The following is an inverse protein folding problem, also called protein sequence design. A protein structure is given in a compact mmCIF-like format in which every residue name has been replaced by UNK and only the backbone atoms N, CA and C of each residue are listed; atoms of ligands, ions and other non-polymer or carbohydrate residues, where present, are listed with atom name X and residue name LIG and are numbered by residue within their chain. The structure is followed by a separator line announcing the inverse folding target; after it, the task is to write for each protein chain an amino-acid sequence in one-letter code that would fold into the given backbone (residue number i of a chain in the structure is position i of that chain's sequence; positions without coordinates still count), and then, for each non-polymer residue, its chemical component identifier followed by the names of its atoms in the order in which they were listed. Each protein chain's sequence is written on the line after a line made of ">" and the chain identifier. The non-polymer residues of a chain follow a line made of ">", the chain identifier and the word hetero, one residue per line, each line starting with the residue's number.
data_IF_267353728700
#
_entry.id   IF_267353728700
#
_cell.length_a   1.000
_cell.length_b   1.000
_cell.length_c   1.000
_cell.angle_alpha   90.00
_cell.angle_beta   90.00
_cell.angle_gamma   90.00
#
_symmetry.space_group_name_H-M   'P 1'
#
loop_
_entity.id
_entity.type
_entity.pdbx_description
1 polymer ?
#
# COMPACT_ATOMS: atom_id res chain seq x y z
N UNK A 1 -12.19 -24.60 -11.25
CA UNK A 1 -12.79 -23.64 -10.62
C UNK A 1 -13.12 -22.57 -11.53
N UNK A 2 -13.97 -21.98 -11.59
CA UNK A 2 -14.21 -20.35 -12.22
C UNK A 2 -13.09 -19.32 -11.31
N UNK A 3 -12.76 -18.83 -12.03
CA UNK A 3 -11.69 -17.63 -11.58
C UNK A 3 -13.08 -16.97 -11.63
N UNK A 4 -12.56 -15.99 -10.33
CA UNK A 4 -13.50 -15.54 -9.58
C UNK A 4 -12.67 -14.03 -9.36
N UNK A 5 -11.60 -13.86 -9.38
CA UNK A 5 -10.78 -12.73 -9.28
C UNK A 5 -11.50 -10.79 -9.96
N UNK A 6 -12.40 -10.97 -10.60
CA UNK A 6 -12.61 -9.96 -11.26
C UNK A 6 -13.71 -9.10 -10.31
N UNK A 7 -14.58 -10.43 -9.79
CA UNK A 7 -16.22 -10.27 -8.80
C UNK A 7 -15.76 -9.07 -7.83
N UNK A 8 -15.20 -9.66 -7.19
CA UNK A 8 -14.30 -8.77 -5.28
C UNK A 8 -13.53 -7.93 -6.10
N UNK A 9 -12.90 -7.66 -6.93
CA UNK A 9 -12.07 -6.71 -7.42
C UNK A 9 -12.91 -5.48 -8.28
N UNK A 10 -13.49 -5.90 -8.55
CA UNK A 10 -15.34 -4.95 -9.09
C UNK A 10 -16.30 -4.30 -8.20
N UNK A 11 -15.84 -5.45 -6.86
CA UNK A 11 -16.84 -4.80 -6.14
C UNK A 11 -17.45 -3.80 -5.72
N UNK A 12 -18.48 -2.88 -5.42
CA UNK A 12 -18.55 -1.71 -5.47
C UNK A 12 -18.86 -1.45 -3.85
N UNK A 13 -18.78 -2.20 -2.74
CA UNK A 13 -18.56 -2.33 -1.35
C UNK A 13 -18.44 -3.27 -0.84
N UNK A 14 -18.19 -3.46 0.70
CA UNK A 14 -18.33 -4.82 1.43
C UNK A 14 -19.43 -5.64 1.02
N UNK A 15 -20.47 -5.39 1.27
CA UNK A 15 -21.62 -6.06 0.97
C UNK A 15 -21.75 -6.83 -0.77
N UNK A 16 -21.04 -6.19 -1.27
CA UNK A 16 -21.31 -6.57 -2.63
C UNK A 16 -20.07 -7.88 -2.96
N UNK A 17 -19.47 -7.62 -2.32
CA UNK A 17 -18.22 -8.77 -2.12
C UNK A 17 -18.54 -9.73 -1.27
N UNK A 18 -19.13 -9.81 -0.46
CA UNK A 18 -19.92 -10.52 0.50
C UNK A 18 -20.58 -11.32 -0.11
N UNK A 19 -21.73 -10.85 -1.08
CA UNK A 19 -22.69 -11.45 -2.04
C UNK A 19 -22.13 -12.31 -2.36
N UNK A 20 -21.04 -11.93 -3.55
CA UNK A 20 -20.16 -13.05 -4.49
C UNK A 20 -19.46 -13.87 -3.87
N UNK A 21 -18.93 -13.79 -2.56
CA UNK A 21 -18.17 -15.12 -1.79
C UNK A 21 -19.67 -15.97 -1.00
N UNK A 22 -21.13 -15.70 -1.28
CA UNK A 22 -22.00 -15.60 -0.49
C UNK A 22 -22.17 -17.28 -1.73
N UNK A 23 -22.41 -16.76 -2.71
CA UNK A 23 -22.87 -17.23 -4.10
C UNK A 23 -21.95 -18.51 -4.89
N UNK A 24 -20.77 -17.97 -4.45
CA UNK A 24 -19.95 -18.93 -4.92
C UNK A 24 -19.02 -20.17 -3.90
N UNK A 25 -20.07 -20.41 -2.51
CA UNK A 25 -20.65 -21.28 -1.28
C UNK A 25 -19.19 -20.97 -0.20
N UNK A 26 -18.47 -20.41 -0.42
CA UNK A 26 -17.00 -19.50 0.43
C UNK A 26 -17.45 -19.10 1.29
N UNK A 27 -18.34 -17.69 1.78
CA UNK A 27 -18.39 -17.31 2.33
C UNK A 27 -18.85 -18.11 4.08
N UNK A 28 -19.64 -18.60 3.87
CA UNK A 28 -20.23 -19.60 4.72
C UNK A 28 -19.44 -20.83 5.11
N UNK A 29 -18.79 -21.17 4.08
CA UNK A 29 -18.00 -22.28 4.75
C UNK A 29 -17.19 -22.39 5.64
N UNK A 30 -16.85 -23.01 6.37
CA UNK A 30 -15.98 -22.86 7.69
C UNK A 30 -14.40 -23.60 7.38
N UNK A 31 -14.54 -23.95 6.45
CA UNK A 31 -13.26 -24.92 5.78
C UNK A 31 -12.54 -24.56 4.76
N UNK A 32 -13.24 -23.27 4.52
CA UNK A 32 -12.70 -22.36 2.76
C UNK A 32 -11.76 -21.32 3.83
N UNK A 33 -11.73 -21.34 4.96
CA UNK A 33 -10.73 -19.91 5.79
C UNK A 33 -9.66 -20.58 6.64
N UNK A 34 -8.70 -19.71 6.61
CA UNK A 34 -7.69 -20.15 7.44
C UNK A 34 -7.07 -19.34 8.19
N UNK A 35 -6.83 -19.13 9.37
CA UNK A 35 -6.17 -18.37 10.19
C UNK A 35 -5.14 -17.47 9.91
N UNK A 36 -5.42 -15.87 9.84
CA UNK A 36 -3.86 -15.27 9.46
C UNK A 36 -2.93 -14.94 10.17
N UNK A 37 -2.17 -14.99 9.72
CA UNK A 37 -0.33 -15.17 10.41
C UNK A 37 -0.26 -17.02 11.22
N UNK A 38 -1.31 -17.63 10.77
CA UNK A 38 -1.30 -19.46 11.21
C UNK A 38 -1.73 -18.70 13.05
N UNK A 39 -2.11 -17.96 13.33
CA UNK A 39 -2.11 -17.25 14.58
C UNK A 39 -4.09 -17.80 15.14
N UNK A 40 -4.69 -18.77 16.01
CA UNK A 40 -6.00 -18.53 16.47
C UNK A 40 -6.57 -17.10 16.89
N UNK A 41 -5.20 -17.08 17.93
CA UNK A 41 -5.81 -15.39 19.00
C UNK A 41 -4.73 -14.35 18.28
N UNK A 42 -4.87 -14.37 16.91
CA UNK A 42 -4.72 -13.00 15.64
C UNK A 42 -5.58 -11.44 16.31
N UNK A 43 -6.47 -11.58 17.25
CA UNK A 43 -7.49 -10.54 16.74
C UNK A 43 -6.74 -9.18 17.77
N UNK A 44 -6.01 -9.59 18.81
CA UNK A 44 -5.48 -8.45 19.76
C UNK A 44 -4.29 -7.93 19.52
N UNK A 45 -3.51 -8.83 18.25
CA UNK A 45 -1.54 -8.67 17.57
C UNK A 45 -2.26 -7.73 16.41
N UNK A 46 -3.40 -8.14 15.79
CA UNK A 46 -3.77 -6.83 14.79
C UNK A 46 -4.28 -5.30 14.82
N UNK A 47 -5.17 -5.79 15.83
CA UNK A 47 -5.90 -4.42 16.69
C UNK A 47 -4.74 -3.45 16.96
N UNK A 48 -3.89 -3.66 17.69
CA UNK A 48 -3.06 -3.01 18.47
C UNK A 48 -1.98 -2.64 17.28
N UNK A 49 -1.64 -3.17 16.10
CA UNK A 49 -0.64 -2.74 15.33
C UNK A 49 -0.88 -0.77 15.15
N UNK A 50 -1.72 -0.47 14.45
CA UNK A 50 -1.99 1.16 14.66
C UNK A 50 -3.42 1.60 15.13
N UNK A 51 -2.82 2.86 15.42
CA UNK A 51 -4.34 3.81 15.72
C UNK A 51 -4.84 4.65 14.88
N UNK A 52 -3.74 4.58 14.35
CA UNK A 52 -4.05 5.75 13.25
C UNK A 52 -4.70 4.93 11.32
N UNK A 53 -5.54 5.57 10.93
CA UNK A 53 -6.07 5.06 9.69
C UNK A 53 -5.21 5.41 8.75
N UNK A 54 -4.74 7.00 9.07
CA UNK A 54 -3.80 6.76 7.69
C UNK A 54 -2.28 6.51 8.01
N UNK A 55 -1.96 6.24 9.04
CA UNK A 55 -0.19 5.72 9.24
C UNK A 55 -0.50 4.22 9.08
N UNK A 56 -1.76 3.16 9.15
CA UNK A 56 -1.99 2.17 8.70
C UNK A 56 -1.74 2.19 6.94
N UNK A 57 -2.49 2.54 6.13
CA UNK A 57 -2.82 3.03 4.70
C UNK A 57 -0.98 3.32 4.73
N UNK A 58 -0.44 4.62 5.11
CA UNK A 58 0.81 4.99 4.68
C UNK A 58 1.83 3.59 4.85
N UNK A 59 1.73 2.77 6.03
CA UNK A 59 2.54 1.44 6.11
C UNK A 59 2.25 0.72 4.80
N UNK A 60 1.21 0.29 4.11
CA UNK A 60 0.78 0.00 2.63
C UNK A 60 1.50 0.61 1.69
N UNK A 61 1.38 1.82 1.64
CA UNK A 61 1.90 2.67 0.61
C UNK A 61 3.44 2.27 0.61
N UNK A 62 4.08 2.65 1.43
CA UNK A 62 5.45 2.35 1.86
C UNK A 62 6.06 0.63 1.98
N UNK A 63 5.22 -0.45 2.22
CA UNK A 63 5.62 -1.58 1.78
C UNK A 63 4.94 -1.84 0.03
N UNK A 64 4.87 -1.05 -0.62
CA UNK A 64 4.65 -0.91 -1.81
C UNK A 64 5.61 -0.62 -2.74
N UNK A 65 6.38 0.87 -1.92
CA UNK A 65 7.48 1.44 -2.26
C UNK A 65 8.54 0.32 -2.33
N UNK A 66 8.83 -0.30 -0.93
CA UNK A 66 10.13 -1.46 -0.92
C UNK A 66 10.04 -2.71 -1.83
N UNK A 67 8.61 -2.75 -2.06
CA UNK A 67 8.13 -4.13 -3.29
C UNK A 67 8.76 -3.44 -4.61
N UNK A 68 8.69 -2.42 -5.15
CA UNK A 68 9.61 -1.80 -6.56
C UNK A 68 10.77 -1.75 -6.14
N UNK A 69 11.38 -1.44 -5.01
CA UNK A 69 13.12 -1.28 -4.94
C UNK A 69 13.64 -2.52 -5.06
N UNK A 70 13.03 -3.62 -4.14
CA UNK A 70 13.24 -4.91 -4.28
C UNK A 70 13.56 -5.82 -5.66
N UNK A 71 12.13 -5.50 -6.64
CA UNK A 71 12.32 -5.94 -7.43
C UNK A 71 13.35 -5.38 -8.44
N UNK A 72 13.49 -4.02 -8.57
CA UNK A 72 14.66 -3.37 -8.83
C UNK A 72 16.10 -3.82 -8.83
N UNK A 73 16.66 -4.15 -7.50
CA UNK A 73 17.55 -4.79 -7.01
C UNK A 73 17.46 -6.11 -7.68
N UNK A 74 16.75 -6.81 -7.29
CA UNK A 74 16.53 -8.51 -7.72
C UNK A 74 16.72 -8.66 -9.46
N UNK A 75 15.95 -7.43 -10.35
CA UNK A 75 16.30 -7.62 -11.56
C UNK A 75 18.22 -7.06 -12.16
N UNK A 76 18.36 -6.58 -10.91
CA UNK A 76 19.66 -6.08 -11.38
C UNK A 76 20.93 -7.30 -10.75
N UNK A 77 20.32 -8.42 -10.84
CA UNK A 77 20.93 -9.27 -10.21
C UNK A 77 21.94 -9.14 -8.62
N UNK A 78 21.60 -8.34 -7.67
CA UNK A 78 22.14 -7.61 -6.55
C UNK A 78 21.33 -8.74 -5.55
N UNK A 79 21.99 -9.41 -4.54
CA UNK A 79 21.11 -10.11 -3.55
C UNK A 79 21.10 -8.95 -2.26
N UNK A 80 19.65 -8.56 -2.08
CA UNK A 80 19.30 -7.45 -1.49
C UNK A 80 19.29 -7.12 0.44
N UNK A 81 20.19 -8.74 0.70
CA UNK A 81 20.63 -8.71 2.35
C UNK A 81 22.67 -8.02 2.14
N UNK A 82 22.78 -8.15 0.28
CA UNK A 82 24.20 -8.45 0.19
C UNK A 82 24.81 -7.04 0.78
N UNK A 83 25.97 -6.69 0.93
CA UNK A 83 27.10 -5.87 0.56
C UNK A 83 27.20 -4.87 -0.84
N UNK A 84 26.81 -5.69 -2.02
CA UNK A 84 26.62 -5.27 -3.02
C UNK A 84 25.37 -4.23 -3.19
N UNK A 85 24.16 -4.57 -2.70
CA UNK A 85 22.82 -3.89 -2.54
C UNK A 85 23.17 -2.33 -2.44
N UNK A 86 22.43 -1.39 -1.88
CA UNK A 86 22.34 -0.16 -1.97
C UNK A 86 22.04 -0.44 -0.23
N UNK A 87 23.33 0.33 0.44
CA UNK A 87 23.61 0.37 2.29
C UNK A 87 22.36 1.73 2.40
N UNK A 88 21.14 2.02 1.85
CA UNK A 88 20.54 2.86 2.18
C UNK A 88 19.45 3.71 1.23
N UNK A 89 18.26 4.08 1.26
CA UNK A 89 17.14 4.46 0.79
C UNK A 89 17.26 5.32 -0.23
N UNK A 90 18.51 6.27 -0.18
CA UNK A 90 18.85 7.59 -1.16
C UNK A 90 19.84 6.30 -1.89
N UNK A 91 20.76 6.01 -2.09
CA UNK A 91 21.55 5.13 -2.53
C UNK A 91 20.99 4.06 -3.36
N UNK A 92 19.45 3.45 -3.06
CA UNK A 92 18.45 2.79 -4.11
C UNK A 92 18.16 4.00 -4.65
N UNK A 93 17.63 4.77 -3.85
CA UNK A 93 16.57 5.62 -5.36
C UNK A 93 17.55 6.21 -6.47
N UNK A 94 19.02 6.54 -6.16
CA UNK A 94 19.54 6.71 -7.12
C UNK A 94 20.45 5.47 -7.94
N UNK A 95 20.58 4.38 -7.13
CA UNK A 95 21.47 3.46 -8.25
C UNK A 95 20.26 2.56 -8.94
N UNK A 96 18.68 2.34 -8.47
CA UNK A 96 18.11 1.32 -8.80
C UNK A 96 16.84 2.18 -9.70
N UNK A 97 16.75 3.64 -9.40
CA UNK A 97 15.60 4.40 -9.99
C UNK A 97 15.57 5.35 -10.94
N UNK A 98 16.97 5.45 -10.81
CA UNK A 98 18.14 6.46 -11.41
C UNK A 98 17.32 7.92 -11.05
N UNK A 99 16.98 8.28 -10.12
CA UNK A 99 16.88 9.49 -9.08
C UNK A 99 17.83 10.57 -9.20
N UNK A 100 18.10 11.42 -9.33
CA UNK A 100 18.99 12.32 -9.04
C UNK A 100 19.73 12.32 -7.70
N UNK A 101 20.60 12.42 -7.44
CA UNK A 101 21.28 12.27 -5.88
C UNK A 101 20.15 11.52 -5.18
N UNK A 102 19.44 10.59 -5.70
CA UNK A 102 18.53 9.60 -4.42
C UNK A 102 17.49 11.23 -3.85
N UNK A 103 16.62 12.05 -4.60
CA UNK A 103 16.23 12.98 -4.26
C UNK A 103 14.70 13.64 -5.56
N UNK A 104 14.15 13.07 -4.84
CA UNK A 104 12.63 13.52 -5.78
C UNK A 104 12.87 15.00 -5.82
N UNK A 105 13.33 16.03 -5.00
CA UNK A 105 13.28 17.06 -5.41
C UNK A 105 14.14 17.79 -6.54
N UNK A 106 14.84 16.70 -7.01
CA UNK A 106 15.82 17.25 -8.20
C UNK A 106 15.08 16.75 -9.71
N UNK A 107 14.06 16.15 -9.57
CA UNK A 107 13.21 15.69 -10.63
C UNK A 107 12.24 16.53 -11.19
N UNK A 108 12.23 16.77 -12.49
CA UNK A 108 11.17 17.19 -13.12
C UNK A 108 9.85 16.63 -12.63
N UNK A 109 8.63 17.56 -13.44
CA UNK A 109 7.31 16.84 -12.71
C UNK A 109 7.09 16.01 -14.04
N UNK A 110 7.71 16.06 -14.97
CA UNK A 110 7.09 14.64 -15.72
C UNK A 110 7.58 13.30 -15.20
N UNK A 111 9.48 13.43 -14.77
CA UNK A 111 10.02 11.93 -14.05
C UNK A 111 9.59 11.93 -13.15
N UNK A 112 8.79 12.92 -11.98
CA UNK A 112 7.87 12.35 -10.65
C UNK A 112 6.71 12.10 -11.51
N UNK A 113 5.95 11.94 -12.24
CA UNK A 113 4.93 11.72 -12.96
C UNK A 113 5.37 10.07 -13.41
N UNK A 114 6.09 10.36 -14.11
CA UNK A 114 6.93 8.82 -15.06
C UNK A 114 6.84 7.84 -13.55
N UNK A 115 7.80 7.93 -12.43
CA UNK A 115 7.79 7.18 -11.76
C UNK A 115 6.96 6.88 -10.57
N UNK A 116 6.02 8.02 -10.62
CA UNK A 116 4.77 7.87 -9.47
C UNK A 116 3.41 6.39 -10.14
N UNK A 117 3.59 5.90 -11.78
CA UNK A 117 3.06 5.06 -12.19
C UNK A 117 3.21 3.68 -11.40
N UNK A 118 4.27 3.44 -10.59
CA UNK A 118 4.60 2.33 -9.85
C UNK A 118 4.11 1.95 -8.83
N UNK A 119 3.80 2.99 -7.90
CA UNK A 119 2.86 2.69 -6.78
C UNK A 119 1.56 3.94 -6.81
N UNK A 120 0.61 3.11 -6.42
CA UNK A 120 -0.80 4.20 -6.45
C UNK A 120 -1.51 3.78 -5.85
N UNK A 121 -1.93 4.88 -5.08
CA UNK A 121 -4.06 4.45 -4.33
C UNK A 121 -5.30 5.57 -5.05
N UNK A 122 -5.73 4.46 -5.12
CA UNK A 122 -7.51 4.66 -6.07
C UNK A 122 -8.37 4.30 -5.13
N UNK A 123 -9.48 5.82 -4.69
CA UNK A 123 -10.58 5.73 -4.29
C UNK A 123 -11.76 5.49 -4.86
N UNK A 124 -12.28 4.54 -4.94
CA UNK A 124 -13.41 3.97 -5.24
C UNK A 124 -14.84 3.81 -4.15
N UNK A 125 -16.00 3.77 -4.75
CA UNK A 125 -17.38 3.59 -3.85
C UNK A 125 -18.18 4.49 -3.44
N UNK A 126 -18.32 4.60 -2.25
CA UNK A 126 -18.78 5.69 -1.52
C UNK A 126 -18.03 6.83 -1.22
N UNK A 127 -18.63 8.26 -0.66
CA UNK A 127 -17.75 9.66 -0.39
C UNK A 127 -17.24 9.36 1.09
N UNK A 128 -18.44 9.16 1.69
CA UNK A 128 -17.95 8.81 3.36
C UNK A 128 -17.52 7.33 3.68
N UNK A 129 -17.48 6.15 3.23
CA UNK A 129 -16.89 5.02 3.59
C UNK A 129 -16.37 4.50 2.28
N UNK A 130 -15.15 4.73 1.50
CA UNK A 130 -14.56 4.97 0.03
C UNK A 130 -13.96 3.38 0.26
N UNK A 131 -14.06 2.83 -0.85
CA UNK A 131 -13.01 1.65 -0.88
C UNK A 131 -11.79 2.57 -1.76
N UNK A 132 -10.24 2.08 -0.38
CA UNK A 132 -9.17 2.49 -1.12
C UNK A 132 -8.61 0.91 -1.50
N UNK A 133 -7.97 1.30 -2.56
CA UNK A 133 -7.05 0.25 -3.60
C UNK A 133 -5.88 0.20 -3.42
N UNK A 134 -4.67 0.05 -2.59
CA UNK A 134 -3.18 0.64 -3.08
C UNK A 134 -2.74 -0.87 -4.49
N UNK A 135 -1.79 -0.30 -4.86
CA UNK A 135 -1.39 -0.94 -6.18
C UNK A 135 0.39 -0.55 -6.42
N UNK A 136 0.98 -2.09 -6.94
CA UNK A 136 2.45 -1.45 -7.35
C UNK A 136 2.40 -2.51 -8.33
N UNK A 137 3.50 -1.89 -9.07
CA UNK A 137 4.26 -3.32 -9.77
C UNK A 137 5.44 -3.87 -9.65
N UNK A 138 5.75 -3.62 -8.00
CA UNK A 138 6.70 -4.13 -7.58
C UNK A 138 7.09 -5.83 -7.95
N UNK A 139 7.92 -6.43 -6.75
CA UNK A 139 8.26 -8.08 -6.97
C UNK A 139 7.51 -8.87 -7.16
N UNK A 140 5.93 -8.43 -6.11
CA UNK A 140 4.59 -9.38 -6.23
C UNK A 140 5.51 -10.94 -5.64
N UNK A 141 4.86 -11.66 -4.92
CA UNK A 141 4.45 -12.77 -4.67
C UNK A 141 3.96 -13.56 -5.22
N UNK A 142 4.53 -14.89 -5.46
CA UNK A 142 4.05 -16.01 -5.70
C UNK A 142 2.52 -17.08 -4.94
N UNK A 143 1.68 -17.45 -5.11
CA UNK A 143 0.39 -17.48 -4.45
C UNK A 143 1.19 -18.55 -2.92
N UNK A 144 1.86 -19.67 -3.24
CA UNK A 144 2.66 -20.28 -2.46
C UNK A 144 2.80 -19.57 -0.94
N UNK A 145 3.41 -18.34 -1.82
CA UNK A 145 4.20 -17.76 -0.68
C UNK A 145 3.53 -16.54 0.41
N UNK A 146 2.36 -16.49 -0.02
CA UNK A 146 1.26 -15.70 0.85
C UNK A 146 1.30 -16.03 2.49
N UNK A 147 1.32 -16.86 2.46
CA UNK A 147 1.12 -17.52 3.97
C UNK A 147 2.41 -16.75 4.72
N UNK A 148 3.37 -16.87 4.44
CA UNK A 148 4.96 -16.56 5.13
C UNK A 148 5.09 -15.23 4.43
N UNK A 149 4.63 -13.96 4.24
CA UNK A 149 4.58 -12.78 3.63
C UNK A 149 3.18 -11.75 3.47
N UNK A 150 2.14 -11.64 2.81
CA UNK A 150 1.43 -10.76 2.64
C UNK A 150 0.23 -10.87 3.71
N UNK A 151 -0.05 -12.58 3.87
CA UNK A 151 -0.65 -12.96 5.04
C UNK A 151 -0.02 -13.28 6.80
N UNK A 152 1.24 -12.76 6.41
CA UNK A 152 1.69 -13.48 7.78
C UNK A 152 1.83 -11.96 8.71
N UNK A 153 1.84 -12.38 10.26
CA UNK A 153 1.77 -11.22 11.25
C UNK A 153 2.67 -11.52 11.49
N UNK A 154 3.77 -10.09 12.10
CA UNK A 154 4.75 -9.63 13.33
C UNK A 154 6.40 -10.60 12.24
N UNK A 155 6.38 -11.38 10.96
CA UNK A 155 7.23 -11.68 10.45
C UNK A 155 7.71 -10.69 9.57
N UNK A 156 9.18 -10.00 9.79
CA UNK A 156 9.84 -9.67 8.80
C UNK A 156 11.29 -10.06 8.42
N UNK A 157 10.76 -10.73 7.03
CA UNK A 157 12.20 -10.85 5.95
C UNK A 157 12.70 -9.85 5.20
N UNK A 158 12.19 -8.27 5.94
CA UNK A 158 13.24 -7.11 5.38
C UNK A 158 13.99 -6.89 6.54
N UNK A 159 14.05 -6.88 7.82
CA UNK A 159 14.52 -6.56 9.15
C UNK A 159 16.62 -6.32 8.37
N UNK A 160 17.12 -6.89 7.57
CA UNK A 160 17.79 -7.46 6.91
C UNK A 160 18.68 -6.24 5.83
N UNK A 161 17.42 -5.85 5.09
CA UNK A 161 17.83 -4.98 3.82
C UNK A 161 17.97 -3.71 4.22
N UNK A 162 19.12 -3.14 4.26
CA UNK A 162 19.73 -1.77 4.04
C UNK A 162 18.45 -0.30 3.64
N UNK A 163 17.96 -0.78 2.55
CA UNK A 163 17.26 0.24 1.71
C UNK A 163 15.57 -0.15 1.59
N UNK A 164 14.87 -0.65 2.54
CA UNK A 164 13.90 -0.95 3.05
C UNK A 164 13.48 0.68 3.65
N UNK A 165 12.39 1.04 3.63
CA UNK A 165 11.46 2.09 4.84
C UNK A 165 10.58 1.19 5.77
N UNK A 166 9.97 0.21 5.34
CA UNK A 166 8.89 -0.45 5.81
C UNK A 166 9.60 -1.54 6.44
N UNK A 167 11.05 -1.36 8.08
CA UNK A 167 11.26 -2.27 8.16
C UNK A 167 10.75 -3.60 9.25
N UNK A 168 9.54 -3.18 9.67
CA UNK A 168 8.94 -4.06 10.72
C UNK A 168 7.81 -5.01 10.42
N UNK A 169 7.49 -5.30 9.17
CA UNK A 169 6.19 -6.10 8.92
C UNK A 169 4.62 -6.12 10.12
N UNK A 170 4.98 -5.05 10.88
CA UNK A 170 4.01 -5.15 12.14
C UNK A 170 2.67 -4.12 11.60
N UNK A 171 2.42 -3.73 10.74
CA UNK A 171 1.44 -2.59 10.57
C UNK A 171 0.68 -3.21 9.33
N UNK A 172 1.11 -4.74 8.30
CA UNK A 172 0.40 -5.03 6.88
C UNK A 172 -0.65 -5.34 7.55
N UNK A 173 -1.42 -5.49 8.97
CA UNK A 173 -2.56 -5.65 8.84
C UNK A 173 -3.17 -4.91 9.76
N UNK A 174 -2.91 -3.76 9.79
CA UNK A 174 -3.34 -2.62 10.54
C UNK A 174 -4.07 -1.90 9.92
N UNK A 175 -4.40 -2.05 9.09
CA UNK A 175 -5.79 -1.85 8.13
C UNK A 175 -7.10 -2.21 8.06
N UNK A 176 -7.08 -3.34 8.66
CA UNK A 176 -8.02 -4.38 8.36
C UNK A 176 -9.16 -3.52 9.29
N UNK A 177 -8.41 -2.92 10.68
CA UNK A 177 -9.49 -2.72 11.75
C UNK A 177 -10.49 -1.16 10.96
N UNK A 178 -9.90 -0.69 10.14
CA UNK A 178 -10.25 0.35 9.38
C UNK A 178 -11.59 -0.26 8.37
N UNK A 179 -11.49 -1.34 8.05
CA UNK A 179 -12.27 -1.77 6.91
C UNK A 179 -13.85 -2.18 7.55
N UNK A 180 -14.68 -1.53 7.17
CA UNK A 180 -16.21 -1.75 6.98
C UNK A 180 -16.34 -2.31 8.06
N UNK A 181 -17.34 -3.48 7.77
CA UNK A 181 -18.33 -4.20 9.52
C UNK A 181 -16.95 -5.31 9.24
N UNK A 182 -16.56 -6.08 8.21
CA UNK A 182 -16.37 -7.15 8.42
C UNK A 182 -14.65 -7.21 8.15
N UNK A 183 -14.36 -6.28 8.25
CA UNK A 183 -12.76 -5.44 8.58
C UNK A 183 -12.33 -6.30 6.72
N UNK A 184 -13.36 -6.15 5.93
CA UNK A 184 -12.56 -7.16 4.50
C UNK A 184 -11.32 -6.27 4.10
N UNK A 185 -10.98 -6.76 3.55
CA UNK A 185 -9.32 -6.55 2.03
C UNK A 185 -9.52 -7.93 1.31
N UNK A 186 -8.87 -7.58 0.01
CA UNK A 186 -8.70 -8.54 -0.94
C UNK A 186 -7.31 -8.06 -1.53
N UNK A 187 -6.73 -9.10 -0.77
CA UNK A 187 -5.28 -9.37 -1.53
C UNK A 187 -5.03 -10.14 -2.65
N UNK A 188 -4.08 -9.39 -3.84
CA UNK A 188 -4.17 -9.94 -5.32
C UNK A 188 -2.38 -9.70 -5.63
N UNK A 189 -2.06 -10.82 -5.84
CA UNK A 189 -0.32 -10.65 -6.43
C UNK A 189 0.03 -12.05 -7.60
N UNK A 190 1.53 -10.98 -7.56
CA UNK A 190 1.88 -11.82 -8.95
C UNK A 190 3.31 -11.47 -8.84
N UNK A 191 4.23 -12.68 -8.96
CA UNK A 191 5.42 -12.58 -8.90
C UNK A 191 6.30 -12.10 -10.68
N UNK A 192 6.66 -10.75 -10.37
CA UNK A 192 7.51 -10.16 -11.93
C UNK A 192 8.22 -11.48 -12.78
N UNK A 193 7.71 -11.63 -14.00
CA UNK A 193 8.27 -12.79 -15.05
C UNK A 193 9.51 -12.25 -14.45
N UNK A 194 10.01 -11.30 -14.78
CA UNK A 194 11.85 -10.82 -14.61
C UNK A 194 12.34 -11.42 -13.87
N UNK A 195 11.61 -11.84 -12.31
CA UNK A 195 12.45 -12.65 -11.05
C UNK A 195 12.24 -14.29 -11.28
N UNK A 196 11.72 -14.83 -12.19
CA UNK A 196 11.97 -15.90 -12.67
C UNK A 196 10.68 -16.85 -11.59
N UNK A 197 9.64 -16.44 -12.10
CA UNK A 197 8.37 -16.84 -11.27
C UNK A 197 8.72 -18.55 -11.54
N UNK A 198 8.37 -19.11 -10.04
CA UNK A 198 8.19 -20.78 -10.70
C UNK A 198 6.53 -21.07 -10.96
N UNK A 199 5.78 -20.30 -10.38
CA UNK A 199 4.18 -19.55 -10.74
C UNK A 199 3.53 -18.31 -11.21
N UNK A 200 3.25 -18.38 -12.55
CA UNK A 200 2.91 -17.51 -12.86
C UNK A 200 1.46 -17.20 -13.04
N UNK A 201 1.35 -17.71 -12.26
CA UNK A 201 -0.23 -16.71 -12.08
C UNK A 201 -0.69 -16.12 -11.07
N UNK A 202 -1.82 -15.30 -10.66
CA UNK A 202 -2.15 -14.32 -9.75
C UNK A 202 -2.74 -15.29 -8.86
N UNK A 203 -1.71 -14.55 -7.79
CA UNK A 203 -2.68 -15.43 -5.94
C UNK A 203 -3.80 -14.47 -5.46
N UNK A 204 -4.98 -14.59 -5.46
CA UNK A 204 -5.98 -13.91 -4.70
C UNK A 204 -6.40 -14.51 -3.36
N UNK A 205 -6.98 -13.46 -2.37
CA UNK A 205 -7.74 -14.06 -1.42
C UNK A 205 -8.18 -13.00 -0.19
N UNK A 206 -9.12 -12.97 0.46
CA UNK A 206 -9.64 -12.17 1.11
C UNK A 206 -9.82 -12.66 2.49
N UNK A 207 -9.24 -11.27 3.29
CA UNK A 207 -9.02 -11.27 4.82
C UNK A 207 -10.51 -10.80 4.78
N UNK A 208 -11.21 -11.40 6.08
CA UNK A 208 -12.09 -10.68 7.02
C UNK A 208 -11.81 -11.18 8.34
N UNK A 209 -12.17 -10.24 9.31
CA UNK A 209 -13.14 -10.51 11.05
C UNK A 209 -14.11 -11.37 10.77
N UNK A 210 -14.18 -12.77 11.92
CA UNK A 210 -15.54 -13.22 12.12
C UNK A 210 -15.38 -12.69 13.70
N UNK A 211 -16.60 -12.47 13.83
CA UNK A 211 -16.94 -12.34 15.17
C UNK A 211 -16.64 -13.42 16.14
N UNK A 212 -17.22 -13.78 17.60
CA UNK A 212 -16.86 -14.52 18.19
C UNK A 212 -17.76 -15.50 18.42
N UNK A 213 -17.64 -16.89 17.85
CA UNK A 213 -18.78 -17.96 17.87
C UNK A 213 -18.39 -19.36 18.47
N UNK A 214 -18.98 -20.28 18.94
CA UNK A 214 -18.13 -21.89 19.82
C UNK A 214 -17.60 -21.30 20.93
N UNK A 215 -17.19 -20.44 21.75
CA UNK A 215 -17.00 -20.70 22.86
C UNK A 215 -15.92 -19.91 22.95
N UNK A 216 -15.59 -18.89 21.57
CA UNK A 216 -14.51 -18.15 21.53
C UNK A 216 -14.66 -16.77 22.01
N UNK A 217 -13.76 -16.37 22.90
CA UNK A 217 -13.91 -14.88 23.74
C UNK A 217 -13.88 -13.87 22.80
N UNK A 218 -12.96 -13.67 21.65
CA UNK A 218 -12.90 -12.67 20.84
C UNK A 218 -12.74 -13.06 19.32
N UNK A 219 -13.19 -11.79 18.71
CA UNK A 219 -12.85 -12.16 17.19
C UNK A 219 -11.75 -12.96 16.80
N UNK A 220 -11.90 -13.16 15.27
CA UNK A 220 -10.23 -13.93 14.84
C UNK A 220 -10.43 -13.25 13.24
N UNK A 221 -9.57 -12.77 13.01
CA UNK A 221 -9.09 -12.95 11.69
C UNK A 221 -8.81 -14.22 10.57
N UNK A 222 -9.19 -14.19 9.23
CA UNK A 222 -9.00 -15.21 8.63
C UNK A 222 -8.93 -15.23 7.24
N UNK A 223 -8.39 -16.00 6.36
CA UNK A 223 -7.84 -15.11 4.70
C UNK A 223 -8.67 -16.97 4.42
N UNK A 224 -9.44 -16.06 2.98
CA UNK A 224 -9.92 -17.14 1.95
C UNK A 224 -9.02 -18.04 1.45
N UNK A 225 -9.27 -19.85 2.45
CA UNK A 225 -8.21 -20.74 1.44
C UNK A 225 -8.81 -21.52 1.33
N UNK A 226 -9.71 -22.32 0.44
CA UNK A 226 -10.05 -23.52 -0.21
C UNK A 226 -9.19 -24.23 -0.56
N UNK A 227 -9.46 -25.64 0.30
CA UNK A 227 -8.42 -26.70 0.20
C UNK A 227 -6.97 -26.36 0.79
N UNK A 228 -6.82 -25.18 1.63
CA UNK A 228 -5.44 -24.81 2.11
C UNK A 228 -4.82 -24.23 1.32
N UNK A 229 -5.48 -23.71 0.44
CA UNK A 229 -4.55 -22.16 -0.73
C UNK A 229 -5.35 -21.55 -1.00
N UNK A 230 -4.24 -20.39 -1.32
CA UNK A 230 -5.00 -19.34 -1.89
C UNK A 230 -5.95 -19.32 -3.33
N UNK A 231 -6.72 -18.62 -3.45
CA UNK A 231 -7.21 -18.55 -5.07
C UNK A 231 -5.95 -18.29 -6.21
N UNK A 232 -6.41 -19.14 -7.49
CA UNK A 232 -5.34 -18.87 -8.93
C UNK A 232 -6.42 -18.08 -9.28
N UNK A 233 -5.89 -16.90 -10.09
CA UNK A 233 -6.86 -16.34 -11.89
C UNK A 233 -5.18 -16.23 -12.56
N UNK A 234 -5.46 -16.88 -14.47
CA UNK A 234 -4.54 -16.65 -15.23
C UNK A 234 -3.73 -15.82 -15.57
N UNK A 235 -2.46 -15.51 -15.50
CA UNK A 235 -1.57 -14.60 -15.83
C UNK A 235 -1.95 -14.10 -16.47
N UNK A 236 -2.75 -13.57 -16.96
CA UNK A 236 -2.75 -12.08 -17.73
C UNK A 236 -3.16 -11.14 -17.20
N UNK A 237 -2.19 -9.90 -17.88
CA UNK A 237 -2.62 -8.53 -17.27
C UNK A 237 -3.77 -7.76 -16.51
N UNK A 238 -3.94 -7.40 -15.45
CA UNK A 238 -4.71 -7.02 -14.71
C UNK A 238 -4.76 -5.28 -15.06
N UNK A 239 -6.00 -4.92 -16.21
CA UNK A 239 -6.10 -3.55 -15.97
C UNK A 239 -6.80 -3.29 -14.64
N UNK A 240 -6.62 -1.67 -13.99
CA UNK A 240 -7.14 -1.84 -12.92
C UNK A 240 -8.44 -1.16 -13.35
N UNK A 241 -8.92 -0.61 -14.34
CA UNK A 241 -10.19 -0.47 -14.70
C UNK A 241 -11.22 -1.17 -14.68
N UNK A 242 -10.85 -2.70 -13.87
CA UNK A 242 -12.14 -3.52 -13.28
C UNK A 242 -12.00 -3.35 -11.82
N UNK A 243 -11.65 -2.09 -11.89
CA UNK A 243 -11.80 -1.41 -10.43
C UNK A 243 -13.75 -0.58 -10.35
N UNK A 244 -14.28 -0.79 -9.28
CA UNK A 244 -15.71 0.33 -9.91
C UNK A 244 -15.21 1.84 -10.15
N UNK A 245 -15.01 2.14 -10.97
CA UNK A 245 -14.18 3.31 -11.48
C UNK A 245 -15.81 4.19 -11.84
N UNK A 246 -15.91 5.42 -11.45
CA UNK A 246 -16.98 6.42 -12.11
C UNK A 246 -16.45 7.28 -12.93
N UNK A 247 -15.55 7.87 -12.79
CA UNK A 247 -14.90 8.98 -13.08
C UNK A 247 -13.32 8.64 -13.12
N UNK A 248 -12.97 10.23 -14.49
CA UNK A 248 -11.51 10.29 -14.67
C UNK A 248 -10.72 9.54 -15.87
N UNK A 249 -9.51 9.52 -15.99
CA UNK A 249 -9.11 8.65 -16.71
C UNK A 249 -9.02 7.08 -16.72
N UNK A 250 -8.24 6.71 -17.75
CA UNK A 250 -8.12 5.10 -17.50
C UNK A 250 -6.75 4.76 -16.32
N UNK A 251 -7.00 4.01 -15.77
CA UNK A 251 -6.06 3.56 -14.75
C UNK A 251 -5.20 2.54 -15.33
N UNK A 252 -3.60 2.50 -14.51
CA UNK A 252 -2.40 1.49 -15.21
C UNK A 252 -3.56 -0.28 -15.35
N UNK A 253 -2.29 -0.56 -15.99
CA UNK A 253 -2.46 -2.09 -16.43
C UNK A 253 -1.36 -2.71 -15.59
N UNK A 254 -1.82 -3.69 -14.92
CA UNK A 254 -0.49 -4.37 -13.96
C UNK A 254 -0.28 -5.64 -14.68
N UNK A 255 1.24 -6.44 -14.86
CA UNK A 255 1.42 -7.53 -15.89
C UNK A 255 2.04 -8.23 -14.04
N UNK A 256 2.00 -7.97 -13.43
CA UNK A 256 2.80 -8.14 -12.09
C UNK A 256 2.43 -7.52 -11.17
N UNK A 257 2.98 -7.79 -9.59
CA UNK A 257 3.05 -6.32 -8.12
C UNK A 257 1.78 -7.07 -7.35
N UNK A 258 1.54 -6.16 -6.67
CA UNK A 258 0.87 -6.49 -5.48
C UNK A 258 -0.93 -5.19 -5.51
N UNK A 259 -1.53 -6.21 -5.32
CA UNK A 259 -2.87 -4.94 -5.49
C UNK A 259 -3.89 -5.43 -3.97
N UNK A 260 -3.86 -4.43 -3.25
CA UNK A 260 -4.81 -4.76 -1.89
C UNK A 260 -5.89 -3.50 -1.88
N UNK A 261 -7.05 -4.01 -1.94
CA UNK A 261 -8.23 -3.83 -2.31
C UNK A 261 -8.89 -3.61 -0.55
N UNK A 262 -9.34 -2.45 0.32
CA UNK A 262 -9.38 -2.21 1.38
C UNK A 262 -11.31 -1.90 1.22
N UNK A 263 -12.29 -2.61 1.65
CA UNK A 263 -13.44 -2.48 1.42
C UNK A 263 -14.04 -1.47 2.75
N UNK A 264 -14.24 -0.06 2.47
CA UNK A 264 -15.74 0.91 3.10
C UNK A 264 -14.42 1.25 3.79
N UNK A 265 -13.15 2.00 3.72
CA UNK A 265 -12.22 2.80 4.56
C UNK A 265 -12.50 3.69 5.55
N UNK A 266 -12.59 3.63 6.74
CA UNK A 266 -13.54 4.25 7.85
C UNK A 266 -11.90 5.59 7.73
N UNK A 267 -12.15 6.35 6.99
CA UNK A 267 -11.45 7.74 7.17
C UNK A 267 -11.61 8.33 8.15
N UNK A 268 -10.76 9.58 9.21
CA UNK A 268 -11.25 10.57 10.32
C UNK A 268 -12.36 12.18 8.96
N UNK A 269 -13.66 12.01 9.31
CA UNK A 269 -14.51 13.12 8.93
C UNK A 269 -13.90 13.86 7.58
N UNK A 270 -12.96 14.64 8.34
CA UNK A 270 -12.04 15.76 7.69
C UNK A 270 -11.33 14.86 6.38
N UNK A 271 -11.02 13.98 6.42
CA UNK A 271 -10.18 13.02 5.04
C UNK A 271 -11.06 12.78 4.37
N UNK A 272 -12.29 12.74 4.52
CA UNK A 272 -13.45 11.99 3.67
C UNK A 272 -13.76 12.93 2.28
N UNK A 273 -13.44 13.79 1.87
CA UNK A 273 -12.89 14.50 1.15
C UNK A 273 -12.61 14.21 -0.46
N UNK A 274 -12.25 14.91 -1.62
CA UNK A 274 -11.39 14.61 -2.36
C UNK A 274 -9.93 13.94 -2.16
N UNK A 275 -9.79 12.63 -2.48
CA UNK A 275 -8.35 12.14 -2.31
C UNK A 275 -7.10 13.07 -1.94
N UNK A 276 -7.36 13.94 -2.87
CA UNK A 276 -6.08 14.70 -3.68
C UNK A 276 -5.91 15.82 -2.77
N UNK A 277 -7.13 16.50 -1.94
CA UNK A 277 -6.69 17.58 -0.98
C UNK A 277 -6.40 16.67 0.31
N UNK A 278 -6.82 17.03 1.49
CA UNK A 278 -6.40 16.96 2.77
C UNK A 278 -5.32 15.55 3.08
N UNK A 279 -6.14 14.97 2.69
CA UNK A 279 -5.73 13.30 2.92
C UNK A 279 -4.62 13.23 1.85
N UNK A 280 -3.92 13.50 1.18
CA UNK A 280 -2.76 14.07 0.20
C UNK A 280 -1.72 14.54 0.95
N UNK A 281 -2.38 15.43 1.59
CA UNK A 281 -1.47 16.67 2.41
C UNK A 281 -1.10 15.62 3.78
N UNK A 282 -1.77 15.32 4.27
CA UNK A 282 -1.79 13.91 5.32
C UNK A 282 -0.85 13.09 4.94
N UNK A 283 -1.21 11.99 4.23
CA UNK A 283 -0.25 10.72 3.24
C UNK A 283 1.54 11.94 3.29
N UNK A 284 1.29 12.67 2.32
CA UNK A 284 3.03 13.34 2.37
C UNK A 284 3.32 13.86 4.04
N UNK A 285 2.96 14.12 4.80
CA UNK A 285 3.28 14.57 5.64
C UNK A 285 3.67 13.49 6.49
N UNK A 286 3.76 11.88 6.61
CA UNK A 286 3.81 10.97 7.24
C UNK A 286 4.65 10.38 6.13
N UNK A 287 4.91 10.44 5.11
CA UNK A 287 5.94 10.03 3.75
C UNK A 287 7.16 11.31 3.84
N UNK A 288 8.08 11.01 5.28
CA UNK A 288 8.53 12.45 5.12
C UNK A 288 9.50 12.62 3.80
N UNK A 289 10.43 11.12 3.57
CA UNK A 289 11.07 10.87 2.41
C UNK A 289 11.05 9.74 1.72
N UNK A 290 10.12 9.50 0.85
CA UNK A 290 9.99 7.99 0.03
C UNK A 290 10.83 7.86 -1.05
N UNK A 291 11.42 7.23 -1.36
CA UNK A 291 12.03 6.33 -2.62
C UNK A 291 11.30 6.65 -3.86
N UNK A 292 10.09 7.14 -3.86
CA UNK A 292 9.00 6.57 -4.85
C UNK A 292 8.18 7.54 -4.83
N UNK A 293 7.58 8.38 -5.45
CA UNK A 293 6.22 9.27 -5.49
C UNK A 293 4.96 8.07 -5.35
N UNK A 294 4.09 8.61 -4.90
CA UNK A 294 2.48 7.65 -5.15
C UNK A 294 1.74 8.05 -5.63
N UNK A 295 0.99 7.78 -6.80
CA UNK A 295 0.38 8.33 -7.54
C UNK A 295 -1.33 7.96 -7.04
N UNK A 296 -1.91 9.03 -6.53
CA UNK A 296 -2.82 8.99 -6.26
C UNK A 296 -4.89 9.20 -7.58
N UNK A 297 -5.57 8.36 -7.61
CA UNK A 297 -6.48 8.18 -8.59
C UNK A 297 -8.02 8.46 -7.24
N UNK A 298 -8.32 10.00 -7.77
CA UNK A 298 -10.05 9.83 -7.24
C UNK A 298 -10.92 9.64 -8.23
N UNK A 299 -11.38 7.95 -7.90
CA UNK A 299 -12.57 7.48 -8.78
C UNK A 299 -14.05 7.34 -8.56
N UNK A 300 -14.10 8.51 -7.22
CA UNK A 300 -15.74 7.96 -6.88
C UNK A 300 -16.68 8.99 -7.25
N UNK A 301 -18.18 8.88 -7.09
CA UNK A 301 -18.47 9.73 -8.06
C UNK A 301 -19.33 11.02 -7.69
N UNK A 302 -19.23 12.04 -7.83
CA UNK A 302 -19.26 13.22 -7.40
C UNK A 302 -18.39 14.20 -6.45
N UNK A 303 -17.40 13.29 -6.85
CA UNK A 303 -16.18 14.42 -6.61
C UNK A 303 -15.76 15.16 -7.74
N UNK A 304 -14.95 16.61 -8.07
CA UNK A 304 -14.66 17.46 -8.97
C UNK A 304 -13.54 17.95 -8.91
N UNK A 305 -12.71 17.99 -9.76
CA UNK A 305 -11.12 19.18 -9.34
C UNK A 305 -10.78 19.39 -11.37
N UNK A 306 -9.96 20.15 -11.15
CA UNK A 306 -9.06 20.80 -12.39
C UNK A 306 -8.26 19.40 -12.86
N UNK A 307 -7.92 18.27 -11.71
CA UNK A 307 -7.26 16.90 -12.17
C UNK A 307 -8.25 15.50 -11.17
N UNK A 308 -8.27 14.88 -11.50
CA UNK A 308 -8.83 13.63 -10.71
C UNK A 308 -7.31 12.62 -10.67
N UNK A 309 -6.44 13.79 -10.62
CA UNK A 309 -4.89 12.73 -10.19
C UNK A 309 -3.68 13.60 -9.48
N UNK A 310 -2.76 13.49 -8.58
CA UNK A 310 -1.64 13.66 -8.38
C UNK A 310 -0.68 13.00 -7.72
N UNK A 311 0.17 13.58 -7.68
CA UNK A 311 2.09 12.41 -6.54
C UNK A 311 1.38 13.38 -5.26
N UNK A 312 1.57 12.37 -4.40
CA UNK A 312 2.73 12.47 -2.96
C UNK A 312 3.96 12.44 -3.27
N UNK A 313 4.76 13.20 -3.05
CA UNK A 313 6.11 12.58 -3.38
C UNK A 313 6.89 13.28 -1.69
N UNK A 314 6.09 13.75 -0.58
CA UNK A 314 6.24 13.24 0.34
C UNK A 314 6.85 14.69 0.89
N UNK A 315 7.19 15.15 2.19
CA UNK A 315 7.24 16.16 3.57
C UNK A 315 8.53 17.02 2.68
N UNK A 316 9.61 16.21 2.83
CA UNK A 316 10.95 16.73 2.39
C UNK A 316 11.00 17.47 0.99
N UNK A 317 10.74 16.63 -0.29
CA UNK A 317 10.78 17.26 -1.79
C UNK A 317 9.56 18.45 -1.48
N UNK A 318 8.79 18.30 -0.85
CA UNK A 318 7.96 18.95 -1.04
C UNK A 318 8.42 20.58 -0.34
N UNK A 319 8.86 20.71 0.94
CA UNK A 319 9.82 21.77 1.15
C UNK A 319 10.52 22.07 0.49
N UNK A 320 11.56 21.52 -0.36
CA UNK A 320 12.70 21.88 -1.38
C UNK A 320 12.32 22.80 -2.43
N UNK A 321 11.24 22.34 -2.76
CA UNK A 321 10.17 22.15 -3.96
C UNK A 321 9.71 23.85 -4.12
N UNK A 322 8.77 23.78 -2.86
CA UNK A 322 8.10 24.82 -2.26
C UNK A 322 8.91 25.88 -1.74
N UNK A 323 10.01 26.71 -2.29
CA UNK A 323 10.56 27.43 -1.78
C UNK A 323 10.60 29.32 -2.26
N UNK A 324 9.70 28.86 -3.29
CA UNK A 324 9.92 30.31 -3.94
C UNK A 324 8.50 31.21 -3.67
N UNK A 325 9.06 32.34 -2.74
CA UNK A 325 8.05 33.33 -2.59
C UNK A 325 7.64 33.01 -1.17
N UNK A 326 7.44 31.40 -0.58
CA UNK A 326 7.04 31.24 0.35
C UNK A 326 7.28 31.12 1.94
N UNK A 327 8.87 31.27 1.81
CA UNK A 327 9.45 31.46 2.43
C UNK A 327 10.02 32.65 3.63
N UNK A 328 10.16 33.19 4.61
CA UNK A 328 10.77 34.25 5.36
C UNK A 328 12.26 34.55 5.11
N UNK A 329 12.94 33.21 5.25
CA UNK A 329 14.14 32.90 5.46
C UNK A 329 14.77 31.28 4.96
N UNK A 330 16.02 31.92 3.95
CA UNK A 330 16.34 30.72 3.69
C UNK A 330 16.89 29.08 4.34
N UNK A 331 16.43 28.07 4.03
CA UNK A 331 16.44 27.16 5.03
C UNK A 331 17.73 26.80 5.71
N UNK A 332 17.78 26.40 7.02
CA UNK A 332 19.11 26.13 7.77
C UNK A 332 19.25 25.02 8.09
N UNK A 333 20.29 24.31 8.12
CA UNK A 333 20.72 22.76 8.77
C UNK A 333 21.24 22.89 10.21
N UNK A 334 20.87 22.47 11.10
CA UNK A 334 21.64 22.53 12.13
C UNK A 334 22.08 20.66 12.57
N UNK A 335 22.88 21.05 13.42
CA UNK A 335 23.32 19.38 14.33
C UNK A 335 23.18 20.18 15.81
N UNK A 336 22.44 19.01 16.82
CA UNK A 336 22.14 19.35 17.70
C UNK A 336 22.46 18.04 18.83
N UNK A 337 22.75 17.73 19.81
CA UNK A 337 22.74 16.43 21.16
C UNK A 337 21.84 16.77 21.54
N UNK A 338 21.38 14.92 22.10
CA UNK A 338 19.73 15.32 23.29
C UNK A 338 20.60 13.74 23.89
N UNK A 339 21.15 14.07 24.76
CA UNK A 339 22.26 13.08 25.29
C UNK A 339 23.39 12.53 24.69
N UNK A 340 23.25 11.16 24.65
CA UNK A 340 24.29 11.13 23.75
C UNK A 340 24.08 10.43 22.15
N UNK A 341 22.97 11.21 21.60
CA UNK A 341 22.87 10.65 20.40
C UNK A 341 22.30 12.32 19.77
N UNK A 342 23.34 12.45 18.35
CA UNK A 342 23.38 13.56 17.50
C UNK A 342 22.12 13.47 16.61
N UNK A 343 21.62 14.70 16.69
CA UNK A 343 20.14 14.69 15.64
C UNK A 343 20.31 15.88 14.67
N UNK A 344 20.09 15.87 13.54
CA UNK A 344 20.01 16.70 12.50
C UNK A 344 18.86 16.80 12.41
N UNK A 345 18.42 18.62 11.93
CA UNK A 345 17.12 19.21 11.90
C UNK A 345 17.49 20.45 11.03
N UNK A 346 16.66 19.98 10.18
CA UNK A 346 16.76 21.35 8.83
C UNK A 346 15.52 22.35 9.15
N UNK A 347 15.64 23.70 9.10
CA UNK A 347 14.48 24.67 10.00
C UNK A 347 14.19 24.89 8.44
N UNK A 348 12.66 25.25 8.24
CA UNK A 348 11.77 26.33 7.36
C UNK A 348 11.51 27.42 7.63
N UNK A 349 11.44 28.18 7.67
CA UNK A 349 10.43 29.46 8.32
C UNK A 349 9.68 29.93 7.35
N UNK A 350 8.36 29.70 7.38
CA UNK A 350 7.35 30.43 6.23
C UNK A 350 6.79 31.69 6.78
N UNK A 351 6.80 32.84 5.86
CA UNK A 351 6.09 33.80 5.64
C UNK A 351 4.75 33.58 6.32
N UNK A 352 3.98 34.78 7.23
CA UNK A 352 3.01 34.56 7.74
C UNK A 352 1.90 35.16 7.02
N UNK A 353 0.88 34.14 6.51
CA UNK A 353 -0.37 34.23 5.46
C UNK A 353 -0.97 35.45 6.36
N UNK A 354 -1.43 36.37 5.82
CA UNK A 354 -2.05 37.57 6.31
C UNK A 354 -3.56 37.42 5.68
#
# INVERSE_FOLDING_TARGET
>A
MTDLLFSPLGAPNEDASIGILRETGYWDSPTAWADLGAQENNFSTVGNQQASPVAALVEKLVNSIDAVLLRRCLEAGLDPEGAAAPQGIREAAEQLLRIPHGNLAHCTAKELTDLAGHVGLVATGAKNLPNLTVFDDGEGQEPTGFPATLLSIGRSNKLRIPFVQGKFNMGGTGVLQFCGRHNLELIVSRRAETLKAHDPSWGYTVVRREDPQGGRRSSVYRYLAPDGAVLLSPGNPIPLDRLDVKSGSSLPVLAAGTIIKLFGYSLPPALRTNILFDLRNHIAALMTSPALPVRLYERRAGFQGHSLEANVEGLATRLERDTRDNLEFPPTAHTFSVGDQLLKANVYAFKRRT
#
